data_IF_157300552353
#
_entry.id   IF_157300552353
#
_cell.length_a   1.000
_cell.length_b   1.000
_cell.length_c   1.000
_cell.angle_alpha   90.00
_cell.angle_beta   90.00
_cell.angle_gamma   90.00
#
_symmetry.space_group_name_H-M   'P 1'
#
loop_
_entity.id
_entity.type
_entity.pdbx_description
1 polymer ?
#
# COMPACT_ATOMS: atom_id res chain seq x y z
N UNK A 1 -24.84 2.03 3.08
CA UNK A 1 -23.66 3.09 2.46
C UNK A 1 -22.78 2.60 1.17
N UNK A 2 -22.58 3.44 0.19
CA UNK A 2 -21.58 3.23 -0.79
C UNK A 2 -20.15 3.69 -0.65
N UNK A 3 -19.69 2.58 -1.08
CA UNK A 3 -18.24 3.01 -1.34
C UNK A 3 -17.70 4.24 -1.65
N UNK A 4 -18.41 4.91 -2.47
CA UNK A 4 -17.76 6.06 -2.92
C UNK A 4 -17.75 7.36 -1.76
N UNK A 5 -19.21 7.01 -0.77
CA UNK A 5 -19.08 7.87 0.31
C UNK A 5 -17.82 7.48 1.03
N UNK A 6 -17.73 7.00 1.29
CA UNK A 6 -16.34 6.44 2.41
C UNK A 6 -15.20 6.74 1.81
N UNK A 7 -15.29 6.30 0.87
CA UNK A 7 -13.90 6.93 -0.52
C UNK A 7 -13.40 8.78 0.01
N UNK A 8 -14.69 9.43 -0.88
CA UNK A 8 -14.71 10.77 -0.24
C UNK A 8 -14.17 11.30 1.48
N UNK A 9 -14.89 10.81 1.80
CA UNK A 9 -14.54 11.99 3.40
C UNK A 9 -13.58 10.90 3.75
N UNK A 10 -12.74 9.97 3.73
CA UNK A 10 -11.41 9.14 3.33
C UNK A 10 -10.41 10.34 2.82
N UNK A 11 -10.46 10.43 1.72
CA UNK A 11 -9.72 11.45 1.42
C UNK A 11 -9.42 12.82 2.01
N UNK A 12 -10.61 13.10 1.98
CA UNK A 12 -10.79 14.78 2.94
C UNK A 12 -9.83 14.67 4.15
N UNK A 13 -10.07 13.15 5.06
CA UNK A 13 -9.67 13.17 6.28
C UNK A 13 -8.42 13.20 6.29
N UNK A 14 -7.78 12.48 5.34
CA UNK A 14 -5.66 12.24 5.02
C UNK A 14 -5.67 13.76 4.93
N UNK A 15 -6.31 14.41 4.12
CA UNK A 15 -5.55 15.91 3.63
C UNK A 15 -5.78 17.09 4.93
N UNK A 16 -7.08 16.57 5.65
CA UNK A 16 -6.96 17.22 6.79
C UNK A 16 -5.86 16.94 7.36
N UNK A 17 -5.46 16.03 7.61
CA UNK A 17 -4.26 15.81 8.49
C UNK A 17 -3.19 15.86 8.13
N UNK A 18 -2.96 16.66 6.96
CA UNK A 18 -1.74 17.21 6.37
C UNK A 18 -1.21 16.09 5.61
N UNK A 19 -2.06 14.87 5.14
CA UNK A 19 -1.49 13.84 3.94
C UNK A 19 -2.22 13.93 2.79
N UNK A 20 -2.02 13.06 1.86
CA UNK A 20 -2.38 12.68 0.35
C UNK A 20 -2.78 11.28 0.31
N UNK A 21 -3.72 11.03 -0.26
CA UNK A 21 -4.01 9.87 -0.74
C UNK A 21 -4.42 9.88 -2.50
N UNK A 22 -3.23 9.30 -3.22
CA UNK A 22 -3.56 9.20 -4.30
C UNK A 22 -4.16 7.95 -4.94
N UNK A 23 -4.79 7.94 -5.97
CA UNK A 23 -5.86 6.76 -6.39
C UNK A 23 -4.66 6.00 -6.91
N UNK A 24 -3.96 4.82 -6.83
CA UNK A 24 -3.74 3.91 -7.62
C UNK A 24 -4.14 3.10 -7.92
N UNK A 25 -3.38 3.20 -9.90
CA UNK A 25 -4.67 2.56 -11.01
C UNK A 25 -3.04 1.86 -11.47
N UNK A 26 -3.34 0.59 -12.18
CA UNK A 26 -1.83 -0.62 -12.58
C UNK A 26 -2.65 -0.59 -13.78
N UNK A 27 -1.89 -0.71 -15.20
CA UNK A 27 -2.14 -1.56 -16.27
C UNK A 27 -1.47 -2.98 -15.70
N UNK A 28 -0.38 -3.31 -15.05
CA UNK A 28 0.31 -4.32 -15.46
C UNK A 28 0.38 -5.22 -14.24
N UNK A 29 -0.16 -4.76 -12.60
CA UNK A 29 -0.49 -5.35 -11.71
C UNK A 29 -1.85 -5.02 -11.12
N UNK A 30 -2.62 -6.17 -10.92
CA UNK A 30 -3.92 -6.33 -10.54
C UNK A 30 -4.12 -6.67 -9.08
N UNK A 31 -4.94 -6.25 -8.65
CA UNK A 31 -5.37 -6.39 -6.91
C UNK A 31 -4.53 -5.41 -6.02
N UNK A 32 -4.06 -4.27 -6.65
CA UNK A 32 -3.53 -3.21 -5.77
C UNK A 32 -4.49 -2.79 -4.94
N UNK A 33 -3.88 -2.65 -3.95
CA UNK A 33 -4.96 -1.55 -2.48
C UNK A 33 -5.29 0.03 -3.85
N UNK A 34 -6.35 0.44 -3.11
CA UNK A 34 -7.10 1.24 -4.04
C UNK A 34 -6.48 3.16 -3.63
N UNK A 35 -5.83 2.66 -2.90
CA UNK A 35 -4.95 4.40 -2.15
C UNK A 35 -3.50 4.18 -1.39
N UNK A 36 -2.75 5.06 -2.22
CA UNK A 36 -1.64 5.19 -1.70
C UNK A 36 -2.02 6.55 -0.89
N UNK A 37 -1.15 6.02 0.50
CA UNK A 37 -1.42 7.13 1.53
C UNK A 37 -0.19 7.53 2.11
N UNK A 38 0.21 9.02 1.83
CA UNK A 38 1.27 9.63 2.37
C UNK A 38 0.94 11.09 3.24
N UNK A 39 1.78 10.35 4.54
CA UNK A 39 1.95 11.25 6.02
C UNK A 39 3.31 12.10 5.82
N UNK A 40 3.75 13.13 5.94
CA UNK A 40 5.46 13.22 6.66
C UNK A 40 5.79 12.57 7.24
N UNK A 41 6.83 13.09 7.03
CA UNK A 41 7.75 11.87 8.07
C UNK A 41 8.11 10.07 6.94
N UNK A 42 8.03 10.37 6.31
CA UNK A 42 7.96 9.26 5.42
C UNK A 42 7.30 7.86 5.35
N UNK A 43 6.04 8.54 5.57
CA UNK A 43 4.80 7.49 6.12
C UNK A 43 4.08 6.87 4.71
N UNK A 44 4.22 6.05 4.32
CA UNK A 44 3.97 5.36 3.27
C UNK A 44 2.76 4.06 3.94
N UNK A 45 1.31 4.16 3.57
CA UNK A 45 0.43 3.31 4.18
C UNK A 45 -0.82 2.96 2.66
N UNK A 46 -0.97 1.97 2.31
CA UNK A 46 -1.81 1.33 1.40
C UNK A 46 -2.94 1.50 1.59
N UNK A 47 -3.72 1.55 1.36
CA UNK A 47 -5.54 1.58 1.64
C UNK A 47 -6.46 1.12 0.69
N UNK A 48 -7.31 -0.28 0.81
CA UNK A 48 -8.33 -0.64 -0.25
C UNK A 48 -9.44 0.25 0.82
N UNK A 49 -10.37 0.37 0.13
CA UNK A 49 -11.94 1.19 0.03
C UNK A 49 -12.71 -0.02 -0.18
N UNK A 50 -13.87 -0.38 0.34
CA UNK A 50 -14.32 -1.23 0.32
C UNK A 50 -15.60 -1.22 0.90
N UNK A 51 -16.85 -1.04 -0.09
CA UNK A 51 -18.20 -0.88 1.07
C UNK A 51 -18.74 -1.83 1.78
N UNK A 52 -19.26 -1.02 3.04
CA UNK A 52 -19.73 -2.05 3.90
C UNK A 52 -20.12 -3.64 4.18
N UNK A 53 -18.98 -4.24 4.94
CA UNK A 53 -19.27 -6.06 4.84
C UNK A 53 -18.44 -6.75 3.50
N UNK A 54 -18.21 -5.76 2.48
CA UNK A 54 -17.18 -6.60 1.31
C UNK A 54 -15.94 -6.86 2.19
N UNK A 55 -15.63 -7.22 1.52
CA UNK A 55 -14.57 -8.42 1.76
C UNK A 55 -13.30 -7.95 0.94
N UNK A 56 -12.02 -8.39 1.14
CA UNK A 56 -10.95 -8.07 -0.14
C UNK A 56 -11.05 -9.30 -1.02
N UNK A 57 -10.81 -9.08 -2.16
CA UNK A 57 -10.67 -10.11 -3.34
C UNK A 57 -9.45 -11.30 -2.91
N UNK A 58 -9.14 -12.49 -2.97
CA UNK A 58 -7.98 -13.52 -3.12
C UNK A 58 -7.01 -12.32 -3.78
N UNK A 59 -6.99 -12.16 -4.39
CA UNK A 59 -5.64 -11.34 -5.29
C UNK A 59 -5.33 -10.13 -4.36
N UNK A 60 -6.41 -9.42 -4.00
CA UNK A 60 -5.74 -8.34 -3.18
C UNK A 60 -5.48 -8.13 -2.21
N UNK A 61 -5.40 -9.82 -1.33
CA UNK A 61 -5.06 -10.27 -0.48
C UNK A 61 -3.58 -10.82 -0.55
N UNK A 62 -3.29 -11.40 -1.38
CA UNK A 62 -1.87 -11.58 -2.05
C UNK A 62 -1.55 -9.99 -2.45
N UNK A 63 -1.63 -9.39 -2.97
CA UNK A 63 -0.75 -8.13 -3.26
C UNK A 63 -0.58 -7.61 -1.42
N UNK A 64 -1.44 -7.21 -0.62
CA UNK A 64 -1.43 -7.17 0.77
C UNK A 64 -0.36 -7.97 1.14
N UNK A 65 -0.14 -9.14 1.48
CA UNK A 65 0.79 -9.84 2.15
C UNK A 65 1.98 -9.43 1.28
N UNK A 66 2.26 -9.14 -0.29
CA UNK A 66 3.35 -8.68 -0.56
C UNK A 66 4.33 -7.67 -0.10
N UNK A 67 3.00 -6.59 -0.55
CA UNK A 67 3.28 -5.02 0.39
C UNK A 67 4.14 -5.44 1.35
N UNK A 68 3.21 -6.00 2.34
CA UNK A 68 3.51 -6.17 3.76
C UNK A 68 4.70 -7.06 4.39
N UNK A 69 5.38 -7.80 3.18
CA UNK A 69 6.46 -8.88 3.83
C UNK A 69 7.85 -7.14 3.17
N UNK A 70 7.10 -6.19 2.09
CA UNK A 70 8.50 -5.33 2.00
C UNK A 70 8.11 -4.03 3.04
N UNK A 71 7.70 -4.36 4.18
CA UNK A 71 7.39 -3.48 5.46
C UNK A 71 6.50 -2.24 5.16
N UNK A 72 5.38 -2.36 4.45
CA UNK A 72 4.84 -1.01 3.83
C UNK A 72 3.43 -1.88 4.02
N UNK A 73 2.54 -0.90 5.55
CA UNK A 73 0.93 -1.53 6.07
C UNK A 73 -0.07 -1.38 4.86
N UNK A 74 -0.91 -2.37 4.81
CA UNK A 74 -2.04 -2.58 3.41
C UNK A 74 -3.33 -2.35 5.07
N UNK A 75 -4.37 -1.43 4.72
CA UNK A 75 -5.47 -2.21 5.77
C UNK A 75 -6.56 -1.66 4.77
N UNK A 76 -7.92 -2.12 5.29
CA UNK A 76 -9.19 -2.09 4.22
C UNK A 76 -10.11 -1.14 5.15
N UNK A 77 -11.10 -0.28 4.61
CA UNK A 77 -11.53 0.98 4.92
C UNK A 77 -12.88 0.41 4.76
N UNK A 78 -13.77 -0.18 5.30
CA UNK A 78 -15.32 -0.04 4.91
C UNK A 78 -16.04 0.35 5.43
N UNK A 79 -15.97 1.28 6.64
CA UNK A 79 -17.39 2.02 7.20
C UNK A 79 -16.50 2.98 7.55
N UNK A 80 -16.86 4.40 7.99
CA UNK A 80 -17.18 5.95 8.23
C UNK A 80 -15.92 5.75 9.63
N UNK A 81 -16.43 5.41 10.97
CA UNK A 81 -16.16 5.01 12.16
C UNK A 81 -14.48 4.77 12.21
N UNK A 82 -14.33 3.48 10.91
CA UNK A 82 -12.75 3.49 10.68
C UNK A 82 -11.66 4.45 10.47
N UNK A 83 -12.15 5.73 10.33
CA UNK A 83 -11.27 6.99 9.31
C UNK A 83 -10.60 7.54 10.47
N UNK A 84 -11.38 7.68 11.68
CA UNK A 84 -10.40 8.82 12.63
C UNK A 84 -9.48 7.74 13.33
N UNK A 85 -9.74 6.84 13.84
CA UNK A 85 -8.75 6.08 14.20
C UNK A 85 -7.19 5.36 13.59
N UNK A 86 -7.94 5.22 12.38
CA UNK A 86 -6.78 5.09 10.70
C UNK A 86 -5.80 5.99 11.26
N UNK A 87 -6.53 7.88 10.94
CA UNK A 87 -5.48 8.66 11.12
C UNK A 87 -4.75 9.07 12.04
N UNK A 88 -5.56 8.82 13.28
CA UNK A 88 -4.93 8.71 14.57
C UNK A 88 -3.47 8.08 14.77
N UNK A 89 -3.93 6.47 14.49
CA UNK A 89 -2.85 5.59 13.80
C UNK A 89 -1.54 5.84 13.86
N UNK A 90 -2.18 6.51 11.94
CA UNK A 90 -0.87 7.04 10.59
C UNK A 90 0.19 7.70 11.65
N UNK A 91 -0.61 9.09 12.27
CA UNK A 91 -0.06 9.87 12.50
C UNK A 91 1.08 9.58 13.76
N UNK A 92 1.15 8.72 14.43
CA UNK A 92 1.69 8.27 15.50
C UNK A 92 2.68 6.94 14.89
N UNK A 93 2.21 6.53 14.41
CA UNK A 93 2.90 5.05 13.44
C UNK A 93 4.45 5.81 12.80
N UNK A 94 5.72 4.63 13.35
CA UNK A 94 7.13 5.38 12.98
C UNK A 94 7.15 4.17 11.93
N UNK A 95 7.50 4.49 10.62
CA UNK A 95 7.64 3.65 9.33
C UNK A 95 8.87 2.38 10.14
N UNK A 96 8.93 1.39 9.14
CA UNK A 96 9.73 0.42 9.56
C UNK A 96 9.41 -0.45 10.79
N UNK A 97 8.32 -0.07 11.65
CA UNK A 97 7.81 -0.37 12.76
C UNK A 97 6.09 -0.85 12.39
N UNK A 98 5.65 -2.51 13.22
CA UNK A 98 4.53 -2.52 13.38
C UNK A 98 3.28 -1.62 12.94
N UNK A 99 2.43 -1.56 12.06
CA UNK A 99 0.80 -0.84 12.64
C UNK A 99 0.09 -1.64 13.01
N UNK A 100 -0.44 -0.26 14.31
CA UNK A 100 -1.27 -1.06 15.19
C UNK A 100 -2.00 -2.01 14.62
N UNK A 101 -2.64 -3.05 15.45
CA UNK A 101 -3.84 -3.83 15.31
C UNK A 101 -5.24 -3.12 15.47
N UNK A 102 -6.25 -4.14 14.73
CA UNK A 102 -7.47 -3.40 15.19
C UNK A 102 -8.28 -2.19 14.64
N UNK A 103 -6.81 -1.70 13.61
CA UNK A 103 -7.62 -0.58 12.66
C UNK A 103 -7.81 -0.98 11.36
N UNK A 104 -9.10 -0.66 10.84
CA UNK A 104 -10.10 -0.87 9.83
C UNK A 104 -10.64 -2.16 9.88
N UNK A 105 -11.12 -2.57 8.84
CA UNK A 105 -11.77 -3.87 8.96
C UNK A 105 -10.84 -5.23 9.06
N UNK A 106 -11.39 -6.08 9.70
CA UNK A 106 -10.74 -7.13 9.39
C UNK A 106 -10.71 -8.24 8.47
N UNK A 107 -9.31 -8.40 7.82
CA UNK A 107 -8.49 -9.17 6.92
C UNK A 107 -8.80 -10.76 6.93
N UNK A 108 -9.39 -11.74 6.52
CA UNK A 108 -9.08 -13.08 6.95
C UNK A 108 -7.63 -13.14 6.41
N UNK A 109 -6.98 -14.23 6.88
CA UNK A 109 -5.64 -14.60 6.93
C UNK A 109 -5.54 -15.42 5.36
N UNK A 110 -4.84 -14.75 4.82
CA UNK A 110 -3.96 -15.56 3.21
C UNK A 110 -3.66 -17.05 3.45
N UNK A 111 -4.94 -17.76 3.01
CA UNK A 111 -4.47 -19.33 2.31
C UNK A 111 -3.60 -19.22 1.42
N UNK A 112 -1.84 -19.39 1.23
CA UNK A 112 -1.08 -19.69 0.09
C UNK A 112 -1.87 -20.57 -0.68
N UNK A 113 -2.05 -21.82 0.08
CA UNK A 113 -2.16 -23.20 -1.04
C UNK A 113 -3.07 -22.85 -2.27
N UNK A 114 -4.33 -22.11 -1.36
CA UNK A 114 -5.59 -21.98 -2.65
C UNK A 114 -5.65 -20.90 -3.43
N UNK A 115 -4.40 -20.04 -3.51
CA UNK A 115 -3.80 -19.22 -4.75
C UNK A 115 -3.54 -20.06 -6.28
N UNK A 116 -3.40 -19.71 -7.54
CA UNK A 116 -3.17 -19.96 -8.14
C UNK A 116 -1.88 -19.73 -8.30
N UNK A 117 -0.71 -20.67 -8.92
CA UNK A 117 0.75 -20.24 -9.63
C UNK A 117 1.14 -19.06 -9.87
N UNK A 118 0.31 -18.78 -10.98
CA UNK A 118 0.20 -18.05 -12.12
C UNK A 118 -0.37 -16.31 -11.32
N UNK A 119 -0.49 -16.35 -10.09
CA UNK A 119 -1.34 -14.99 -9.56
C UNK A 119 0.40 -14.29 -9.16
N UNK A 120 1.52 -15.10 -9.35
CA UNK A 120 2.97 -14.39 -8.59
C UNK A 120 3.09 -13.15 -8.80
N UNK A 121 3.15 -13.28 -10.26
CA UNK A 121 3.27 -11.77 -11.04
C UNK A 121 3.22 -10.71 -10.42
N UNK A 122 4.15 -9.65 -10.37
CA UNK A 122 4.18 -8.67 -10.84
C UNK A 122 3.34 -8.38 -12.58
N UNK A 123 3.41 -9.02 -13.08
CA UNK A 123 3.22 -9.58 -14.53
C UNK A 123 4.39 -9.37 -15.62
N UNK A 124 5.59 -8.88 -14.95
CA UNK A 124 6.98 -9.11 -15.53
C UNK A 124 7.61 -9.88 -14.96
N UNK A 125 8.22 -11.15 -15.29
CA UNK A 125 9.71 -11.76 -14.47
C UNK A 125 10.56 -10.74 -14.46
N UNK A 126 10.92 -10.06 -14.16
CA UNK A 126 12.32 -8.77 -13.54
C UNK A 126 12.97 -9.86 -13.59
N UNK A 127 13.97 -10.37 -14.77
CA UNK A 127 15.47 -10.68 -14.09
C UNK A 127 15.93 -10.36 -13.49
N UNK A 128 16.78 -11.17 -12.53
CA UNK A 128 18.00 -10.70 -11.27
C UNK A 128 18.67 -9.58 -12.27
N UNK A 129 18.93 -8.46 -11.35
CA UNK A 129 19.83 -7.45 -11.77
C UNK A 129 21.12 -7.62 -11.53
N UNK A 130 21.78 -8.16 -12.41
CA UNK A 130 23.20 -8.76 -12.00
C UNK A 130 23.92 -7.65 -11.36
N UNK A 131 24.54 -8.31 -10.01
CA UNK A 131 25.32 -6.87 -9.24
C UNK A 131 26.29 -6.02 -9.87
N UNK A 132 26.83 -6.44 -10.99
CA UNK A 132 27.76 -5.74 -11.59
C UNK A 132 27.10 -4.69 -12.58
N UNK A 133 25.73 -5.39 -13.39
CA UNK A 133 24.73 -3.89 -13.59
C UNK A 133 24.49 -2.70 -13.06
N UNK A 134 24.26 -3.16 -11.39
CA UNK A 134 24.11 -2.26 -10.34
C UNK A 134 25.43 -1.33 -10.52
N UNK A 135 26.38 -1.56 -10.13
CA UNK A 135 27.97 -1.04 -9.83
C UNK A 135 27.87 -0.02 -10.97
N UNK A 136 27.86 -0.63 -12.27
CA UNK A 136 27.79 0.28 -13.73
C UNK A 136 27.05 1.80 -13.23
N UNK A 137 25.54 1.44 -13.12
CA UNK A 137 24.43 1.85 -12.98
C UNK A 137 24.99 3.52 -11.48
N UNK A 138 25.21 2.87 -10.43
CA UNK A 138 25.64 3.67 -9.32
C UNK A 138 26.78 4.46 -9.50
N UNK A 139 28.11 4.14 -10.75
CA UNK A 139 29.08 4.61 -11.03
C UNK A 139 28.50 5.89 -11.72
N UNK A 140 27.85 5.41 -12.39
CA UNK A 140 27.38 6.62 -13.82
C UNK A 140 26.78 7.76 -13.04
N UNK A 141 25.80 7.19 -12.30
CA UNK A 141 25.43 8.47 -11.24
C UNK A 141 25.67 9.16 -10.66
N UNK A 142 27.74 8.91 -10.07
CA UNK A 142 28.59 9.68 -9.19
C UNK A 142 29.15 10.38 -10.44
N UNK A 143 29.61 9.90 -11.32
CA UNK A 143 30.09 11.14 -12.31
C UNK A 143 28.89 12.01 -13.19
N UNK A 144 27.80 11.74 -13.28
CA UNK A 144 27.14 12.90 -13.53
C UNK A 144 26.37 13.61 -12.38
N UNK A 145 26.85 13.89 -11.16
CA UNK A 145 26.03 14.60 -10.86
C UNK A 145 26.73 14.63 -8.86
N UNK A 146 27.36 14.77 -8.85
CA UNK A 146 27.74 15.11 -7.25
C UNK A 146 26.43 16.16 -6.98
N UNK A 147 25.71 16.79 -7.57
CA UNK A 147 24.70 17.93 -6.99
C UNK A 147 23.54 17.31 -7.20
N UNK A 148 23.37 15.89 -7.18
CA UNK A 148 21.09 15.46 -7.51
C UNK A 148 20.75 15.46 -6.55
N UNK A 149 21.00 15.96 -4.90
CA UNK A 149 20.38 15.79 -3.91
C UNK A 149 20.73 17.36 -2.84
#
# INVERSE_FOLDING_TARGET
MREYVVENEFVKAVKAAGGVAYKLTSQTANGLPDRLVLFPAAKTIFVELKAPGKMMRPLQRKRRYQLMKLGFPVLCIDRMPQIKPFITAALSWTPGTAFPDGIGAKIPDLEMATLPAEMDDFGETLEPIDPEDLIEFYTLVDEDGGDAL
#
